data_IF_438870787225
#
_entry.id   IF_438870787225
#
_cell.length_a   1.000
_cell.length_b   1.000
_cell.length_c   1.000
_cell.angle_alpha   90.00
_cell.angle_beta   90.00
_cell.angle_gamma   90.00
#
_symmetry.space_group_name_H-M   'P 1'
#
loop_
_entity.id
_entity.type
_entity.pdbx_description
1 polymer ?
#
# COMPACT_ATOMS: atom_id res chain seq x y z
N UNK A 1 2.43 2.35 -22.89
CA UNK A 1 1.37 1.77 -21.97
C UNK A 1 0.70 2.04 -22.71
N UNK A 2 -0.65 1.17 -22.82
CA UNK A 2 -2.00 2.18 -23.20
C UNK A 2 -2.35 3.61 -22.32
N UNK A 3 -2.26 4.57 -22.82
CA UNK A 3 -2.63 5.43 -21.61
C UNK A 3 -4.75 5.55 -20.79
N UNK A 4 -5.18 4.62 -22.04
CA UNK A 4 -6.89 4.58 -21.55
C UNK A 4 -6.80 3.05 -20.51
N UNK A 5 -5.90 2.60 -20.46
CA UNK A 5 -5.76 0.63 -19.97
C UNK A 5 -7.07 0.77 -18.65
N UNK A 6 -7.84 1.61 -17.76
CA UNK A 6 -8.59 1.60 -16.95
C UNK A 6 -9.54 2.36 -17.43
N UNK A 7 -10.09 2.71 -18.29
CA UNK A 7 -10.96 3.85 -18.80
C UNK A 7 -12.03 2.63 -18.49
N UNK A 8 -13.21 4.08 -17.35
CA UNK A 8 -14.52 3.01 -16.86
C UNK A 8 -13.92 2.27 -15.55
N UNK A 9 -12.89 2.16 -15.01
CA UNK A 9 -12.67 1.29 -14.06
C UNK A 9 -12.73 2.61 -12.78
N UNK A 10 -13.47 1.79 -11.49
CA UNK A 10 -13.36 2.44 -10.15
C UNK A 10 -12.05 1.73 -9.68
N UNK A 11 -11.42 2.94 -9.21
CA UNK A 11 -9.96 2.45 -8.36
C UNK A 11 -10.63 2.98 -6.51
N UNK A 12 -10.19 2.66 -5.92
CA UNK A 12 -10.23 2.72 -4.61
C UNK A 12 -8.36 2.48 -3.39
N UNK A 13 -7.90 3.52 -3.55
CA UNK A 13 -6.89 4.01 -2.99
C UNK A 13 -6.35 4.16 -1.40
N UNK A 14 -6.38 3.95 -0.64
CA UNK A 14 -6.17 3.40 0.82
C UNK A 14 -4.74 4.35 1.61
N UNK A 15 -4.42 5.20 2.15
CA UNK A 15 -3.95 5.87 2.44
C UNK A 15 -3.51 7.18 1.12
N UNK A 16 -4.14 7.50 0.53
CA UNK A 16 -3.91 7.91 -0.72
C UNK A 16 -3.69 9.60 -0.97
N UNK A 17 -3.43 10.52 0.50
CA UNK A 17 -3.39 11.66 0.35
C UNK A 17 -2.17 12.23 -0.17
N UNK A 18 -1.25 11.05 0.51
CA UNK A 18 0.34 11.48 0.58
C UNK A 18 1.09 10.38 -0.35
N UNK A 19 2.31 10.52 -0.10
CA UNK A 19 3.44 9.82 -0.31
C UNK A 19 3.09 8.49 -1.78
N UNK A 20 3.50 7.52 -1.32
CA UNK A 20 2.82 6.36 -2.38
C UNK A 20 1.64 6.50 -2.74
N UNK A 21 0.39 6.03 -2.11
CA UNK A 21 -0.90 6.72 -2.07
C UNK A 21 -1.10 7.89 -3.08
N UNK A 22 -0.40 8.79 -2.66
CA UNK A 22 -0.90 9.95 -3.67
C UNK A 22 -0.49 9.61 -4.82
N UNK A 23 1.08 9.42 -5.42
CA UNK A 23 1.37 8.68 -6.79
C UNK A 23 1.05 7.92 -7.80
N UNK A 24 -0.21 6.62 -6.73
CA UNK A 24 -1.17 5.70 -7.22
C UNK A 24 -1.51 6.41 -7.76
N UNK A 25 -2.68 7.10 -6.78
CA UNK A 25 -4.12 7.70 -7.44
C UNK A 25 -3.56 8.63 -8.76
N UNK A 26 -2.83 9.55 -8.83
CA UNK A 26 -2.51 10.07 -9.90
C UNK A 26 -1.60 9.51 -11.25
N UNK A 27 -1.87 7.98 -11.02
CA UNK A 27 -0.77 7.06 -11.72
C UNK A 27 -2.43 6.24 -12.48
N UNK A 28 -2.66 5.78 -11.47
CA UNK A 28 -4.59 5.51 -11.93
C UNK A 28 -5.00 6.15 -12.31
N UNK A 29 -5.39 7.54 -12.29
CA UNK A 29 -6.50 8.74 -12.94
C UNK A 29 -5.89 8.67 -14.25
N UNK A 30 -4.48 9.15 -14.57
CA UNK A 30 -3.74 9.77 -15.89
C UNK A 30 -3.96 7.93 -16.49
N UNK A 31 -4.01 6.89 -16.17
CA UNK A 31 -4.85 5.23 -17.28
C UNK A 31 -6.12 5.40 -17.44
N UNK A 32 -7.13 6.65 -16.91
CA UNK A 32 -8.39 6.68 -17.23
C UNK A 32 -9.23 6.01 -15.71
N UNK A 33 -8.67 5.95 -14.82
CA UNK A 33 -9.55 5.37 -14.09
C UNK A 33 -10.12 6.33 -13.19
N UNK A 34 -11.83 6.27 -12.73
CA UNK A 34 -11.89 7.32 -11.86
C UNK A 34 -11.63 6.66 -10.02
N UNK A 35 -10.89 7.74 -9.58
CA UNK A 35 -9.75 7.14 -8.20
C UNK A 35 -10.76 7.84 -7.52
N UNK A 36 -11.25 6.82 -6.28
CA UNK A 36 -11.54 7.39 -4.81
C UNK A 36 -10.11 7.12 -3.61
N UNK A 37 -9.94 8.24 -3.28
CA UNK A 37 -8.90 8.10 -1.98
C UNK A 37 -9.34 8.66 -0.65
N UNK A 38 -8.55 7.36 0.00
CA UNK A 38 -8.89 7.64 1.51
C UNK A 38 -7.84 8.01 2.56
N UNK A 39 -7.84 8.05 3.53
CA UNK A 39 -6.90 8.47 4.74
C UNK A 39 -7.64 9.69 5.93
N UNK A 40 -7.14 9.88 6.77
CA UNK A 40 -7.56 10.67 7.59
C UNK A 40 -7.01 11.92 7.43
N UNK A 41 -6.04 12.47 6.69
CA UNK A 41 -6.13 14.15 6.62
C UNK A 41 -7.24 14.72 5.46
N UNK A 42 -7.81 15.30 5.65
CA UNK A 42 -9.29 15.86 4.86
C UNK A 42 -8.58 16.67 4.05
N UNK A 43 -7.73 17.17 4.34
CA UNK A 43 -6.87 18.72 3.82
C UNK A 43 -5.96 17.73 2.19
N UNK A 44 -5.18 16.88 2.93
CA UNK A 44 -4.27 15.87 1.28
C UNK A 44 -5.26 15.53 0.75
N UNK A 45 -6.56 14.84 1.21
CA UNK A 45 -7.34 13.77 0.32
C UNK A 45 -7.76 15.03 -0.45
N UNK A 46 -8.60 15.71 -0.12
CA UNK A 46 -8.96 17.39 -1.18
C UNK A 46 -7.71 17.65 -2.03
N UNK A 47 -7.22 17.94 -1.99
CA UNK A 47 -5.80 18.63 -2.71
C UNK A 47 -5.48 17.47 -4.07
N UNK A 48 -5.14 15.91 -3.79
CA UNK A 48 -4.98 14.84 -4.89
C UNK A 48 -6.60 14.54 -5.20
N UNK A 49 -6.97 14.97 -4.55
CA UNK A 49 -8.97 14.09 -5.37
C UNK A 49 -8.78 15.49 -6.66
N UNK A 50 -8.74 16.58 -6.04
CA UNK A 50 -9.15 17.79 -6.62
C UNK A 50 -8.03 17.50 -8.14
N UNK A 51 -6.75 17.15 -7.85
CA UNK A 51 -5.81 16.97 -8.71
C UNK A 51 -5.85 15.73 -10.34
N UNK A 52 -6.72 15.30 -10.19
CA UNK A 52 -7.40 13.96 -10.36
C UNK A 52 -8.28 13.67 -10.88
N UNK A 53 -9.42 14.64 -10.50
CA UNK A 53 -10.71 14.60 -10.71
C UNK A 53 -11.43 13.34 -10.44
N UNK A 54 -10.85 13.45 -9.05
CA UNK A 54 -11.59 11.89 -7.74
C UNK A 54 -12.20 12.16 -7.04
N UNK A 55 -12.49 11.15 -5.79
CA UNK A 55 -13.54 11.41 -4.80
C UNK A 55 -12.88 11.86 -3.72
N UNK A 56 -12.08 12.14 -2.64
CA UNK A 56 -12.02 12.04 -1.16
C UNK A 56 -12.94 11.67 -0.13
N UNK A 57 -12.15 10.41 0.95
CA UNK A 57 -13.34 10.19 1.61
C UNK A 57 -12.97 9.72 3.08
N UNK A 58 -13.12 10.67 4.04
CA UNK A 58 -11.81 10.76 5.04
C UNK A 58 -12.72 9.70 6.17
N UNK A 59 -11.40 8.91 6.48
CA UNK A 59 -11.93 7.19 7.14
C UNK A 59 -10.61 7.51 8.01
N UNK A 60 -10.52 6.69 9.23
CA UNK A 60 -9.64 6.12 10.20
C UNK A 60 -9.61 4.43 10.13
N UNK A 61 -9.25 3.70 9.22
CA UNK A 61 -8.95 2.38 8.81
C UNK A 61 -8.04 2.12 10.12
N UNK A 62 -7.86 1.72 11.22
CA UNK A 62 -7.64 1.53 12.34
C UNK A 62 -9.33 1.40 13.07
N UNK A 63 -10.49 2.15 12.68
CA UNK A 63 -11.54 2.41 13.47
C UNK A 63 -12.38 1.38 12.55
N UNK A 64 -13.11 0.55 13.41
CA UNK A 64 -14.09 -0.22 12.47
C UNK A 64 -14.99 -0.06 12.01
N UNK A 65 -15.67 1.07 12.78
CA UNK A 65 -16.67 1.56 12.51
C UNK A 65 -16.60 2.52 11.72
N UNK A 66 -15.81 3.38 11.26
CA UNK A 66 -15.19 4.17 10.48
C UNK A 66 -15.24 3.53 8.80
N UNK A 67 -13.99 2.70 9.34
CA UNK A 67 -13.73 1.64 7.75
C UNK A 67 -15.55 1.12 7.59
N UNK A 68 -16.45 0.62 7.70
CA UNK A 68 -17.68 0.10 7.64
C UNK A 68 -18.64 1.08 6.70
N UNK A 69 -18.43 2.17 8.06
CA UNK A 69 -18.83 3.66 6.93
C UNK A 69 -18.36 4.01 5.87
N UNK A 70 -17.03 3.84 5.75
CA UNK A 70 -16.51 3.77 4.49
C UNK A 70 -16.33 3.24 2.98
N UNK A 71 -16.43 1.81 3.66
CA UNK A 71 -17.01 0.96 2.79
C UNK A 71 -18.16 0.69 1.98
N UNK A 72 -19.05 1.48 2.56
CA UNK A 72 -20.70 1.99 2.76
C UNK A 72 -20.69 3.15 1.65
N UNK A 73 -19.98 4.24 1.92
CA UNK A 73 -19.90 5.00 1.10
C UNK A 73 -19.40 5.12 -0.24
N UNK A 74 -18.50 4.60 -0.51
CA UNK A 74 -17.28 4.03 -1.54
C UNK A 74 -18.11 2.72 -2.47
N UNK A 75 -18.91 2.39 -1.91
CA UNK A 75 -20.36 1.27 -2.54
C UNK A 75 -21.36 1.78 -3.39
N UNK A 76 -21.59 2.85 -2.88
CA UNK A 76 -22.58 4.38 -2.87
C UNK A 76 -22.10 4.54 -4.29
N UNK A 77 -20.72 5.16 -4.57
CA UNK A 77 -20.15 5.74 -6.07
C UNK A 77 -19.97 4.89 -6.57
N UNK A 78 -19.82 3.51 -6.82
CA UNK A 78 -20.08 2.46 -7.93
C UNK A 78 -19.37 1.00 -7.22
N UNK A 79 -18.77 -0.14 -8.43
CA UNK A 79 -18.16 -0.92 -8.43
C UNK A 79 -17.09 -0.95 -7.94
N UNK A 80 -15.92 -1.24 -7.02
CA UNK A 80 -14.76 -0.98 -6.82
C UNK A 80 -14.09 -1.85 -7.97
N UNK A 81 -13.24 -1.73 -8.60
CA UNK A 81 -12.61 -2.57 -9.69
C UNK A 81 -11.07 -2.83 -9.37
N UNK A 82 -10.44 -1.90 -9.03
CA UNK A 82 -8.89 -1.89 -8.37
C UNK A 82 -9.25 -1.39 -7.13
N UNK A 83 -8.98 -2.16 -5.99
CA UNK A 83 -7.95 -1.86 -4.95
C UNK A 83 -6.98 -2.14 -4.58
N UNK A 84 -6.61 -0.96 -4.33
CA UNK A 84 -5.73 -0.32 -3.47
C UNK A 84 -4.88 -0.29 -2.00
N UNK A 85 -4.43 -1.62 -1.20
CA UNK A 85 -4.46 -1.42 0.51
C UNK A 85 -2.91 -0.59 0.27
N UNK A 86 -2.97 0.69 0.34
CA UNK A 86 -1.66 1.05 0.41
C UNK A 86 -1.02 1.93 2.26
N UNK A 87 -2.38 2.02 2.64
CA UNK A 87 -2.80 2.36 3.70
C UNK A 87 -1.51 1.92 4.69
N UNK A 88 -0.82 2.63 5.49
CA UNK A 88 -0.06 1.55 6.58
C UNK A 88 0.68 2.46 7.55
N UNK A 89 1.21 1.93 8.71
CA UNK A 89 2.23 2.97 9.57
C UNK A 89 3.68 1.87 10.03
N UNK A 90 4.25 2.30 9.91
CA UNK A 90 5.64 1.74 10.25
C UNK A 90 6.12 2.14 11.93
N UNK A 91 6.26 1.39 13.06
CA UNK A 91 6.88 1.37 14.14
C UNK A 91 8.09 0.89 14.85
N UNK A 92 8.93 1.19 15.08
CA UNK A 92 10.15 0.15 15.58
C UNK A 92 10.42 -0.14 17.16
N UNK A 93 10.59 -0.73 18.04
CA UNK A 93 10.91 -0.76 18.94
C UNK A 93 11.99 -2.02 19.34
N UNK A 94 12.29 -2.03 20.72
CA UNK A 94 12.89 -3.26 21.11
C UNK A 94 11.70 -4.54 21.24
N UNK A 95 12.23 -5.63 21.46
CA UNK A 95 10.93 -6.71 22.13
C UNK A 95 10.33 -6.40 23.20
N UNK A 96 11.41 -5.74 24.42
CA UNK A 96 10.50 -5.31 25.92
C UNK A 96 9.65 -4.49 25.81
N UNK A 97 9.78 -3.44 24.60
CA UNK A 97 9.68 -2.07 24.54
C UNK A 97 7.99 -2.02 23.62
N UNK A 98 7.75 -3.35 23.10
CA UNK A 98 6.97 -3.47 21.92
C UNK A 98 5.73 -4.08 22.78
N UNK A 99 4.72 -3.36 23.19
CA UNK A 99 3.34 -3.44 24.04
C UNK A 99 2.66 -3.92 23.38
N UNK A 100 1.23 -4.50 23.84
CA UNK A 100 0.16 -4.66 22.50
C UNK A 100 -0.60 -4.19 22.27
N UNK A 101 -0.73 -2.47 22.55
CA UNK A 101 -1.09 -1.76 21.94
C UNK A 101 -0.47 -1.29 20.54
N UNK A 102 0.72 -1.15 20.48
CA UNK A 102 1.51 -1.29 19.50
C UNK A 102 1.73 -2.13 18.23
N UNK A 103 1.56 -3.40 18.92
CA UNK A 103 1.29 -4.51 18.13
C UNK A 103 -0.19 -4.46 17.75
N UNK A 104 -1.16 -4.40 18.63
CA UNK A 104 -2.35 -3.99 17.75
C UNK A 104 -2.54 -3.28 16.50
N UNK A 105 -2.21 -2.04 17.19
CA UNK A 105 -2.16 -0.65 15.86
C UNK A 105 -1.70 -1.25 14.60
N UNK A 106 -0.36 -1.35 14.32
CA UNK A 106 0.27 -2.58 13.52
C UNK A 106 -0.18 -3.43 12.96
N UNK A 107 -0.53 -4.29 13.39
CA UNK A 107 -1.84 -5.08 12.82
C UNK A 107 -3.24 -4.61 12.34
N UNK A 108 -3.44 -4.23 12.57
CA UNK A 108 -4.95 -3.69 12.54
C UNK A 108 -5.10 -2.92 11.38
N UNK A 109 -3.88 -1.78 11.16
CA UNK A 109 -4.00 -1.04 9.64
C UNK A 109 -3.28 -1.82 8.90
N UNK A 110 -2.06 -2.58 9.55
CA UNK A 110 -1.19 -3.04 8.17
C UNK A 110 -1.66 -4.63 7.67
N UNK A 111 -2.60 -5.29 8.34
CA UNK A 111 -3.31 -6.79 8.24
C UNK A 111 -4.33 -6.42 7.72
N UNK A 112 -5.20 -6.60 9.01
CA UNK A 112 -6.66 -6.67 9.10
C UNK A 112 -7.40 -5.86 8.56
N UNK A 113 -7.10 -4.22 8.24
CA UNK A 113 -7.82 -3.57 7.45
C UNK A 113 -7.66 -3.73 5.99
N UNK A 114 -6.49 -4.56 5.36
CA UNK A 114 -6.49 -5.17 4.11
C UNK A 114 -7.13 -5.96 3.93
N UNK A 115 -7.42 -6.46 4.54
CA UNK A 115 -8.55 -8.31 5.02
C UNK A 115 -9.25 -7.27 4.53
N UNK A 116 -9.98 -6.67 5.66
CA UNK A 116 -11.48 -6.64 5.79
C UNK A 116 -11.81 -5.64 4.55
N UNK A 117 -11.22 -4.56 3.93
CA UNK A 117 -11.58 -4.33 2.56
C UNK A 117 -11.88 -5.01 1.27
N UNK A 118 -10.91 -6.26 1.46
CA UNK A 118 -10.66 -6.98 0.36
C UNK A 118 -12.03 -8.41 0.73
N UNK A 119 -12.09 -8.41 1.52
CA UNK A 119 -13.28 -9.49 2.09
C UNK A 119 -15.07 -8.45 1.53
N UNK A 120 -15.01 -6.90 1.47
CA UNK A 120 -15.84 -6.64 1.41
C UNK A 120 -16.19 -5.96 -0.42
N UNK A 121 -14.97 -5.67 -1.03
CA UNK A 121 -15.40 -5.59 -2.74
C UNK A 121 -14.54 -6.34 -3.37
N UNK A 122 -14.26 -7.48 -3.70
CA UNK A 122 -13.60 -8.98 -3.90
C UNK A 122 -15.11 -9.17 -4.14
N UNK A 123 -16.17 -9.65 -3.39
CA UNK A 123 -17.33 -10.36 -4.23
C UNK A 123 -18.06 -9.79 -5.32
N UNK A 124 -18.10 -8.51 -5.18
CA UNK A 124 -18.39 -7.70 -6.71
C UNK A 124 -17.55 -7.49 -7.87
N UNK A 125 -16.54 -7.87 -7.88
CA UNK A 125 -15.21 -7.85 -8.68
C UNK A 125 -15.34 -9.25 -9.19
N UNK A 126 -15.69 -10.96 -8.56
CA UNK A 126 -16.28 -11.64 -8.90
C UNK A 126 -17.15 -12.09 -9.49
N UNK A 127 -18.29 -11.47 -9.16
CA UNK A 127 -19.56 -11.29 -9.75
C UNK A 127 -19.34 -10.65 -11.39
N UNK A 128 -18.49 -9.67 -11.33
CA UNK A 128 -18.15 -8.87 -12.67
C UNK A 128 -17.04 -10.02 -13.58
N UNK A 129 -16.88 -10.55 -13.14
CA UNK A 129 -15.37 -11.35 -14.07
C UNK A 129 -14.12 -10.74 -13.95
N UNK A 130 -14.24 -9.31 -13.00
CA UNK A 130 -13.23 -9.35 -13.35
C UNK A 130 -12.82 -7.80 -11.73
N UNK A 131 -11.53 -7.81 -12.06
CA UNK A 131 -11.07 -7.34 -10.53
C UNK A 131 -9.42 -7.58 -10.64
N UNK A 132 -8.82 -5.81 -9.78
CA UNK A 132 -7.27 -5.83 -9.38
C UNK A 132 -7.33 -5.68 -7.85
N UNK A 133 -7.01 -6.92 -7.12
CA UNK A 133 -5.95 -6.18 -5.40
C UNK A 133 -4.86 -5.84 -5.63
N UNK A 134 -4.36 -4.89 -5.07
CA UNK A 134 -2.68 -4.85 -4.93
C UNK A 134 -2.33 -3.98 -3.57
N UNK A 135 -1.13 -4.56 -2.37
CA UNK A 135 -1.34 -4.71 -1.37
C UNK A 135 0.11 -4.42 -1.31
N UNK A 136 0.24 -2.91 -0.98
CA UNK A 136 1.57 -2.37 -0.45
C UNK A 136 1.97 -3.06 0.40
N UNK A 137 2.61 -4.11 0.63
CA UNK A 137 3.43 -4.72 1.72
C UNK A 137 4.87 -4.35 2.12
N UNK A 138 5.94 -4.44 1.97
CA UNK A 138 7.18 -3.88 2.12
C UNK A 138 8.37 -5.36 1.97
N UNK A 139 9.76 -4.95 1.74
CA UNK A 139 10.63 -6.04 1.87
C UNK A 139 10.58 -6.92 3.37
N UNK A 140 10.50 -5.81 4.34
CA UNK A 140 9.52 -6.08 5.45
C UNK A 140 8.90 -7.62 5.98
N UNK A 141 8.49 -8.09 4.46
CA UNK A 141 7.30 -9.08 4.33
C UNK A 141 7.84 -9.90 3.86
N UNK A 142 9.07 -9.70 3.48
CA UNK A 142 9.98 -11.23 3.13
C UNK A 142 11.16 -11.40 3.78
N UNK A 143 11.76 -10.29 4.80
CA UNK A 143 12.99 -10.83 5.73
C UNK A 143 12.61 -9.71 7.07
N UNK A 144 13.69 -10.16 7.54
CA UNK A 144 13.39 -9.31 8.88
C UNK A 144 14.24 -8.38 9.57
N UNK A 145 13.67 -7.39 9.76
CA UNK A 145 14.94 -6.55 10.30
C UNK A 145 14.90 -5.82 11.98
N UNK A 146 16.04 -5.28 12.45
CA UNK A 146 16.03 -5.25 14.18
C UNK A 146 14.90 -3.69 14.26
N UNK A 147 14.23 -4.43 15.78
CA UNK A 147 13.85 -3.69 16.15
C UNK A 147 12.16 -3.77 15.52
N UNK A 148 11.68 -4.25 14.59
CA UNK A 148 10.82 -4.09 13.43
C UNK A 148 9.47 -5.14 14.13
N UNK A 149 9.42 -6.19 15.01
CA UNK A 149 9.00 -7.10 15.19
C UNK A 149 7.48 -7.38 14.57
N UNK A 150 6.65 -6.14 15.19
CA UNK A 150 5.67 -6.23 14.92
C UNK A 150 4.94 -5.46 13.68
N UNK A 151 5.97 -5.21 12.91
CA UNK A 151 6.03 -4.41 11.22
C UNK A 151 6.00 -5.53 10.64
N UNK A 152 7.52 -5.92 10.82
CA UNK A 152 7.56 -7.41 10.06
C UNK A 152 6.82 -8.66 10.16
N UNK A 153 5.35 -8.78 11.26
CA UNK A 153 4.50 -9.53 11.25
C UNK A 153 3.61 -9.30 10.80
N UNK A 154 2.87 -8.14 10.50
CA UNK A 154 1.94 -7.44 9.54
C UNK A 154 2.37 -7.52 8.45
N UNK A 155 3.33 -7.20 7.92
CA UNK A 155 3.65 -7.11 6.22
C UNK A 155 3.96 -8.77 5.62
N UNK A 156 4.35 -10.04 6.71
CA UNK A 156 4.62 -11.09 6.07
C UNK A 156 2.74 -11.56 6.40
N UNK A 157 2.12 -11.01 6.97
CA UNK A 157 0.10 -11.34 7.23
C UNK A 157 -0.14 -11.05 5.81
N UNK A 158 0.25 -9.65 5.19
CA UNK A 158 -0.05 -8.96 3.93
C UNK A 158 0.46 -9.96 3.19
N UNK A 159 1.53 -10.25 2.83
CA UNK A 159 2.02 -11.04 1.87
C UNK A 159 1.46 -12.57 1.78
N UNK A 160 0.85 -13.59 2.79
CA UNK A 160 0.46 -14.16 3.02
C UNK A 160 -1.01 -14.33 2.94
N UNK A 161 -1.57 -13.17 3.11
CA UNK A 161 -3.49 -12.74 2.52
C UNK A 161 -3.06 -12.93 0.93
N UNK A 162 -2.23 -12.06 0.40
CA UNK A 162 -1.84 -12.10 -1.18
C UNK A 162 -1.85 -13.54 -1.38
N UNK A 163 -1.22 -14.22 -1.31
CA UNK A 163 -1.06 -15.56 -1.73
C UNK A 163 -2.08 -16.82 -1.46
N UNK A 164 -2.75 -16.76 -0.79
CA UNK A 164 -3.94 -17.29 0.01
C UNK A 164 -5.15 -17.04 -1.03
N UNK A 165 -5.53 -15.81 -1.04
CA UNK A 165 -6.39 -15.24 -1.75
C UNK A 165 -6.24 -15.33 -3.68
N UNK A 166 -5.11 -15.55 -3.76
CA UNK A 166 -4.69 -15.42 -5.07
C UNK A 166 -5.09 -17.51 -5.85
N UNK A 167 -5.19 -18.30 -4.58
CA UNK A 167 -5.34 -19.29 -4.33
C UNK A 167 -6.98 -19.10 -4.67
N UNK A 168 -7.53 -18.80 -3.92
CA UNK A 168 -9.06 -18.94 -3.90
C UNK A 168 -9.57 -17.97 -5.30
N UNK A 169 -8.97 -16.99 -5.63
CA UNK A 169 -9.76 -16.38 -7.20
C UNK A 169 -9.14 -17.07 -8.14
N UNK A 170 -8.20 -17.77 -8.69
CA UNK A 170 -7.83 -18.18 -9.49
C UNK A 170 -8.57 -18.29 -10.69
N UNK A 171 -9.53 -18.54 -10.76
CA UNK A 171 -10.82 -18.53 -11.69
C UNK A 171 -11.62 -17.67 -12.26
N UNK A 172 -11.59 -16.62 -11.13
CA UNK A 172 -13.04 -15.78 -11.52
C UNK A 172 -12.73 -14.42 -12.01
N UNK A 173 -11.20 -14.28 -12.64
CA UNK A 173 -10.99 -12.93 -13.66
C UNK A 173 -10.22 -11.81 -12.36
N UNK A 174 -10.39 -12.41 -11.41
CA UNK A 174 -9.34 -11.07 -9.94
C UNK A 174 -8.34 -11.59 -10.07
N UNK A 175 -6.98 -10.99 -10.13
CA UNK A 175 -5.90 -11.07 -9.32
C UNK A 175 -5.76 -9.51 -8.34
N UNK A 176 -5.09 -10.91 -7.40
CA UNK A 176 -4.16 -10.41 -5.95
C UNK A 176 -2.82 -10.49 -6.60
N UNK A 177 -1.74 -9.27 -6.02
CA UNK A 177 -0.67 -9.09 -5.93
C UNK A 177 -0.16 -8.73 -4.63
N UNK A 178 1.07 -8.33 -4.31
CA UNK A 178 1.55 -7.57 -3.61
C UNK A 178 2.55 -6.81 -4.28
N UNK A 179 3.33 -5.73 -3.63
CA UNK A 179 4.45 -4.94 -4.08
C UNK A 179 4.86 -4.25 -3.04
N UNK A 180 6.24 -5.14 -2.78
CA UNK A 180 7.03 -4.58 -1.67
C UNK A 180 8.38 -3.96 -1.51
N UNK A 181 8.51 -2.78 -1.40
CA UNK A 181 9.19 -1.42 -1.47
C UNK A 181 10.11 -1.95 0.03
N UNK A 182 11.13 -1.24 -0.68
CA UNK A 182 12.24 -0.99 0.47
C UNK A 182 12.27 0.73 0.44
N UNK A 183 12.71 1.12 1.14
CA UNK A 183 12.73 2.46 1.78
C UNK A 183 12.54 3.25 0.32
N UNK A 184 11.30 4.47 0.44
CA UNK A 184 10.89 4.96 -0.37
C UNK A 184 10.88 6.41 -0.25
N UNK A 185 10.94 7.42 -0.68
CA UNK A 185 11.46 8.63 -0.39
C UNK A 185 9.91 9.23 -0.39
N UNK A 186 9.55 9.19 1.12
CA UNK A 186 8.01 9.51 1.72
C UNK A 186 8.79 10.27 3.17
N UNK A 187 7.31 10.88 3.65
CA UNK A 187 7.44 11.30 4.76
C UNK A 187 8.00 10.04 6.05
N UNK A 188 7.56 9.06 5.70
CA UNK A 188 8.18 8.00 7.07
C UNK A 188 9.58 7.74 6.83
N UNK A 189 10.42 7.77 5.49
CA UNK A 189 11.80 7.88 5.42
C UNK A 189 12.45 9.05 6.26
N UNK A 190 11.78 10.21 5.84
CA UNK A 190 11.91 11.46 6.52
C UNK A 190 12.35 11.32 8.11
N UNK A 191 10.95 10.38 8.66
CA UNK A 191 10.62 10.16 10.21
C UNK A 191 11.42 9.36 10.46
N UNK A 192 12.11 8.34 9.72
CA UNK A 192 13.00 7.28 10.14
C UNK A 192 14.34 7.81 10.36
N UNK A 193 14.44 8.63 9.08
CA UNK A 193 16.15 9.29 9.16
C UNK A 193 16.24 10.48 10.49
N UNK A 194 15.66 11.17 10.68
CA UNK A 194 15.31 11.59 11.44
C UNK A 194 15.67 10.91 13.28
N UNK A 195 15.09 10.28 13.09
CA UNK A 195 15.25 9.13 14.53
C UNK A 195 16.53 8.47 14.68
N UNK A 196 16.91 7.96 13.60
CA UNK A 196 18.33 7.36 13.17
C UNK A 196 19.57 8.71 13.82
N UNK A 197 19.57 9.90 12.96
CA UNK A 197 20.37 10.97 13.77
C UNK A 197 20.18 11.74 14.89
N UNK A 198 18.90 11.68 15.63
CA UNK A 198 18.42 11.91 16.82
C UNK A 198 19.15 10.45 18.06
N UNK A 199 19.28 8.78 17.46
CA UNK A 199 19.41 8.15 18.57
C UNK A 199 21.01 7.69 18.16
N UNK A 200 21.57 8.00 17.55
CA UNK A 200 23.01 8.07 17.38
C UNK A 200 23.71 8.87 16.91
N UNK A 201 23.09 10.34 17.05
CA UNK A 201 24.26 11.94 17.30
C UNK A 201 25.09 12.41 15.98
N UNK A 202 24.30 11.36 14.71
CA UNK A 202 24.58 11.62 13.80
C UNK A 202 23.54 12.79 12.42
N UNK A 203 24.84 13.15 11.69
CA UNK A 203 23.79 14.70 10.96
C UNK A 203 23.05 13.54 9.91
N UNK A 204 22.29 14.51 9.29
CA UNK A 204 20.67 14.04 8.85
C UNK A 204 21.50 13.30 7.48
N UNK A 205 23.11 13.74 6.45
CA UNK A 205 23.44 12.90 5.26
C UNK A 205 24.05 12.15 5.82
N UNK A 206 24.75 11.81 7.12
CA UNK A 206 25.48 10.32 7.36
C UNK A 206 24.08 9.61 8.16
N UNK A 207 23.15 9.71 8.40
CA UNK A 207 21.53 9.12 8.87
C UNK A 207 21.04 8.38 7.42
N UNK A 208 21.10 9.57 6.32
CA UNK A 208 20.72 9.39 5.45
C UNK A 208 21.39 8.31 4.56
N UNK A 209 22.44 8.49 4.65
CA UNK A 209 23.53 7.50 3.41
C UNK A 209 23.55 5.94 4.78
N UNK A 210 22.99 5.86 5.61
CA UNK A 210 22.83 4.75 6.54
C UNK A 210 21.94 3.79 6.00
N UNK A 211 20.78 4.33 6.19
CA UNK A 211 19.57 3.88 5.67
C UNK A 211 19.71 3.59 4.22
N UNK A 212 20.48 4.34 3.20
CA UNK A 212 20.69 4.25 2.08
C UNK A 212 21.64 2.60 1.48
N UNK A 213 22.78 2.77 2.19
CA UNK A 213 23.53 1.78 2.38
C UNK A 213 23.13 0.17 2.10
N UNK A 214 21.84 0.13 2.75
CA UNK A 214 20.83 -1.14 3.03
C UNK A 214 21.00 -1.83 1.88
N UNK A 215 20.36 -0.87 0.22
CA UNK A 215 20.77 -1.45 -0.70
C UNK A 215 21.43 -1.01 -1.78
N UNK A 216 22.14 -2.07 -2.13
CA UNK A 216 22.93 -2.13 -3.74
C UNK A 216 22.78 -0.82 -4.43
N UNK A 217 21.33 -0.42 -4.76
CA UNK A 217 21.73 0.98 -5.57
C UNK A 217 21.73 2.27 -4.38
N UNK A 218 22.08 2.32 -3.22
CA UNK A 218 22.51 3.12 -2.67
C UNK A 218 21.57 4.57 -2.80
N UNK A 219 19.91 4.25 -3.24
CA UNK A 219 19.13 5.53 -3.05
C UNK A 219 17.90 5.24 -2.59
N UNK A 220 16.92 6.28 -2.04
CA UNK A 220 15.60 6.15 -1.57
C UNK A 220 14.68 5.51 -3.30
N UNK A 221 13.62 4.55 -2.77
CA UNK A 221 12.92 3.92 -4.10
C UNK A 221 12.10 5.76 -4.24
N UNK A 222 11.71 6.47 -5.62
CA UNK A 222 10.53 6.96 -5.95
C UNK A 222 9.09 6.41 -5.50
N UNK A 223 8.04 7.57 -5.15
CA UNK A 223 6.48 6.63 -5.02
C UNK A 223 6.54 6.93 -6.38
N UNK A 224 6.55 7.25 -7.12
CA UNK A 224 6.74 7.10 -8.87
C UNK A 224 6.94 5.68 -9.18
N UNK A 225 8.38 5.14 -9.04
CA UNK A 225 8.57 3.61 -8.98
C UNK A 225 7.73 2.46 -8.76
N UNK A 226 6.98 2.72 -7.24
CA UNK A 226 5.75 1.95 -6.78
C UNK A 226 4.62 2.25 -7.60
N UNK A 227 3.92 3.48 -7.71
CA UNK A 227 2.91 3.69 -8.15
C UNK A 227 2.83 2.63 -9.74
N UNK A 228 4.24 3.08 -10.48
CA UNK A 228 4.28 2.51 -12.23
C UNK A 228 4.14 1.02 -12.04
N UNK A 229 4.62 0.15 -10.89
CA UNK A 229 4.49 -1.29 -10.65
C UNK A 229 3.10 -1.62 -10.33
N UNK A 230 2.22 -1.14 -9.30
CA UNK A 230 0.53 -0.88 -9.29
C UNK A 230 0.29 -0.92 -10.24
N UNK A 231 0.42 -0.25 -11.25
CA UNK A 231 -0.91 0.37 -12.93
C UNK A 231 -0.37 -0.76 -13.60
N UNK A 232 1.07 -0.86 -13.71
CA UNK A 232 1.05 -2.44 -14.50
C UNK A 232 0.56 -3.52 -13.92
N UNK A 233 0.43 -3.96 -12.82
CA UNK A 233 -0.36 -4.93 -12.26
C UNK A 233 -1.43 -4.84 -12.35
N UNK A 234 -2.23 -3.71 -12.51
CA UNK A 234 -3.71 -3.23 -12.84
C UNK A 234 -4.05 -3.63 -14.42
N UNK A 235 -3.21 -3.63 -15.16
CA UNK A 235 -3.34 -3.61 -16.63
C UNK A 235 -4.13 -4.80 -17.05
N UNK A 236 -4.60 -4.69 -18.27
CA UNK A 236 -5.62 -5.83 -18.82
C UNK A 236 -4.37 -6.79 -18.97
N UNK A 237 -3.27 -6.28 -19.61
CA UNK A 237 -2.20 -7.54 -19.92
C UNK A 237 -1.60 -8.20 -19.02
N UNK A 238 -1.63 -7.82 -17.20
CA UNK A 238 -0.75 -8.21 -16.85
C UNK A 238 -1.91 -9.39 -15.95
N UNK A 239 -2.88 -10.12 -16.40
CA UNK A 239 -3.72 -10.89 -15.56
C UNK A 239 -3.02 -12.37 -15.31
N UNK A 240 -1.58 -12.50 -15.93
CA UNK A 240 -1.12 -13.25 -15.72
C UNK A 240 -0.15 -13.66 -14.64
N UNK A 241 -0.32 -12.39 -13.77
CA UNK A 241 0.80 -11.88 -12.53
C UNK A 241 -0.32 -11.80 -11.69
N UNK A 242 -0.40 -13.38 -10.44
CA UNK A 242 -1.04 -13.56 -9.75
C UNK A 242 -0.37 -13.89 -8.34
N UNK A 243 -1.10 -13.64 -7.31
CA UNK A 243 -0.13 -14.23 -5.95
C UNK A 243 1.28 -14.02 -5.85
N UNK A 244 1.93 -13.01 -6.76
CA UNK A 244 3.05 -12.44 -6.72
C UNK A 244 3.21 -11.19 -5.94
N UNK A 245 4.73 -11.35 -5.69
CA UNK A 245 5.22 -10.40 -4.45
C UNK A 245 6.37 -9.68 -5.47
N UNK A 246 6.31 -8.33 -6.18
CA UNK A 246 6.96 -7.40 -6.75
C UNK A 246 8.02 -6.54 -5.64
N UNK A 247 9.48 -7.10 -5.97
CA UNK A 247 10.15 -6.15 -4.77
C UNK A 247 10.55 -5.15 -5.49
N UNK A 248 10.22 -3.93 -5.08
CA UNK A 248 11.24 -2.53 -5.47
C UNK A 248 11.96 -2.16 -4.50
N UNK A 249 13.04 -2.84 -4.20
CA UNK A 249 14.30 -2.35 -2.80
C UNK A 249 15.72 -2.27 -3.50
N UNK A 250 15.96 -1.82 -4.39
CA UNK A 250 17.13 -1.57 -5.24
C UNK A 250 18.32 -2.90 -4.93
N UNK A 251 17.49 -4.45 -4.99
CA UNK A 251 18.61 -5.12 -4.97
C UNK A 251 18.77 -5.52 -3.24
N UNK A 252 17.86 -4.58 -2.30
CA UNK A 252 18.16 -4.99 -0.81
C UNK A 252 18.09 -6.74 -0.58
N UNK A 253 17.05 -7.16 -0.79
CA UNK A 253 16.53 -8.08 -0.40
C UNK A 253 16.44 -9.09 -2.07
N UNK A 254 17.03 -10.17 -2.26
CA UNK A 254 17.36 -11.22 -3.44
C UNK A 254 17.05 -12.95 -3.12
N UNK A 255 15.49 -12.82 -3.53
CA UNK A 255 14.97 -14.25 -3.14
C UNK A 255 13.92 -14.34 -4.30
#
# INVERSE_FOLDING_TARGET
>A
MDTDSLRGRLALVTGGGRGIGAAIAHTLAARGAKVVVTGRSAAELAEVAAAIDGVAVVADLADRAGTDQMIATVRGLGRVDVLVNNAGIAESAPLADTDDAMWDRIMELNATAPFRLTRAFVPAMVAAGWGRVVTIASNAGLTGYGYTAAYCAAKHAAVGLTRALAIDLGRTGVTVNAVCPGWVATRMAEEAISRIAAKTGRDTAAATAALTSMSPQRRLIEPAEVAHAVAMLCAHDARGIHGQTIVLDGGQVLK
#
